data_IF_362292021813
#
_entry.id   IF_362292021813
#
_cell.length_a   1.000
_cell.length_b   1.000
_cell.length_c   1.000
_cell.angle_alpha   90.00
_cell.angle_beta   90.00
_cell.angle_gamma   90.00
#
_symmetry.space_group_name_H-M   'P 1'
#
loop_
_entity.id
_entity.type
_entity.pdbx_description
1 polymer ?
#
# COMPACT_ATOMS: atom_id res chain seq x y z
N UNK A 1 16.07 12.04 -14.01
CA UNK A 1 14.82 13.13 -14.54
C UNK A 1 14.00 13.74 -13.33
N UNK A 2 13.88 15.02 -13.29
CA UNK A 2 13.23 15.97 -11.86
C UNK A 2 11.71 16.55 -12.13
N UNK A 3 11.27 15.58 -12.94
CA UNK A 3 10.12 16.00 -13.34
C UNK A 3 8.75 15.16 -12.90
N UNK A 4 7.75 15.80 -12.66
CA UNK A 4 6.42 14.83 -12.37
C UNK A 4 5.92 14.87 -13.68
N UNK A 5 5.45 14.22 -13.86
CA UNK A 5 4.35 13.59 -14.87
C UNK A 5 2.79 13.15 -14.62
N UNK A 6 2.23 13.42 -14.79
CA UNK A 6 0.74 13.73 -14.65
C UNK A 6 0.09 13.11 -16.00
N UNK A 7 -0.16 12.07 -15.97
CA UNK A 7 -1.45 10.76 -17.19
C UNK A 7 -2.83 11.01 -16.94
N UNK A 8 -3.54 11.93 -17.51
CA UNK A 8 -5.02 12.64 -17.28
C UNK A 8 -5.94 12.05 -18.72
N UNK A 9 -7.00 11.38 -18.32
CA UNK A 9 -7.88 12.13 -19.40
C UNK A 9 -7.73 12.93 -20.17
N UNK A 10 -8.06 13.15 -21.56
CA UNK A 10 -8.21 13.88 -22.12
C UNK A 10 -9.73 14.65 -22.16
N UNK A 11 -9.69 16.29 -22.29
CA UNK A 11 -11.17 17.22 -22.06
C UNK A 11 -12.20 16.26 -22.79
N UNK A 12 -12.02 15.63 -23.92
CA UNK A 12 -12.59 15.44 -25.06
C UNK A 12 -13.27 13.46 -24.63
N UNK A 13 -12.48 13.50 -23.55
CA UNK A 13 -13.19 12.03 -22.79
C UNK A 13 -12.35 10.80 -23.78
N UNK A 14 -11.76 10.80 -24.54
CA UNK A 14 -11.31 9.96 -26.11
C UNK A 14 -9.57 9.44 -25.88
N UNK A 15 -9.20 9.80 -25.46
CA UNK A 15 -7.31 9.97 -25.40
C UNK A 15 -6.85 10.23 -23.60
N UNK A 16 -5.44 10.40 -23.44
CA UNK A 16 -5.07 10.98 -22.52
C UNK A 16 -3.77 11.65 -23.02
N UNK A 17 -3.98 12.50 -21.92
CA UNK A 17 -3.28 13.67 -21.87
C UNK A 17 -1.91 13.45 -20.91
N UNK A 18 -0.39 13.91 -21.04
CA UNK A 18 0.81 14.01 -20.37
C UNK A 18 1.12 15.56 -20.24
N UNK A 19 0.93 15.78 -18.87
CA UNK A 19 1.36 16.53 -18.45
C UNK A 19 2.54 16.71 -17.69
N UNK A 20 4.17 17.65 -18.25
CA UNK A 20 5.36 17.37 -17.35
C UNK A 20 5.20 18.71 -16.40
N UNK A 21 5.50 18.50 -15.47
CA UNK A 21 6.05 19.20 -14.02
C UNK A 21 6.85 19.13 -13.87
N UNK A 22 8.23 20.45 -13.82
CA UNK A 22 9.81 20.86 -13.18
C UNK A 22 9.41 20.91 -11.56
N UNK A 23 10.55 21.11 -11.13
CA UNK A 23 10.71 22.12 -9.91
C UNK A 23 9.99 23.39 -9.21
N UNK A 24 8.21 23.11 -8.87
CA UNK A 24 8.01 24.70 -8.36
C UNK A 24 7.03 24.86 -9.41
N UNK A 25 6.65 23.45 -10.76
CA UNK A 25 5.25 24.13 -11.35
C UNK A 25 4.17 23.05 -10.50
N UNK A 26 3.59 23.52 -11.15
CA UNK A 26 2.22 23.21 -10.56
C UNK A 26 1.14 22.83 -12.21
N UNK A 27 0.37 21.58 -11.84
CA UNK A 27 -1.28 21.52 -12.52
C UNK A 27 -2.45 22.05 -11.73
N UNK A 28 -3.04 22.39 -12.17
CA UNK A 28 -4.57 22.66 -11.32
C UNK A 28 -5.36 21.28 -12.24
N UNK A 29 -6.44 20.91 -11.35
CA UNK A 29 -7.06 20.26 -12.20
C UNK A 29 -8.35 19.95 -11.74
N UNK A 30 -9.81 19.66 -12.25
CA UNK A 30 -11.00 19.82 -12.40
C UNK A 30 -12.25 20.21 -13.40
N UNK A 31 -13.17 20.53 -13.62
CA UNK A 31 -14.04 20.20 -14.83
C UNK A 31 -13.82 22.08 -15.41
N UNK A 32 -13.32 22.76 -14.97
CA UNK A 32 -12.99 23.96 -15.94
C UNK A 32 -14.10 24.64 -16.13
N UNK A 33 -13.70 25.92 -16.38
CA UNK A 33 -14.72 26.55 -17.45
C UNK A 33 -13.95 27.59 -18.44
N UNK A 34 -14.77 28.53 -19.54
CA UNK A 34 -13.90 29.43 -20.30
C UNK A 34 -13.49 30.35 -19.38
N UNK A 35 -13.82 30.94 -18.40
CA UNK A 35 -13.26 31.77 -17.32
C UNK A 35 -12.45 30.98 -16.15
N UNK A 36 -12.26 29.73 -16.44
CA UNK A 36 -11.29 29.36 -15.11
C UNK A 36 -10.62 27.93 -16.13
N UNK A 37 -9.75 27.98 -16.70
CA UNK A 37 -8.20 27.33 -17.55
C UNK A 37 -7.82 26.11 -16.73
N UNK A 38 -8.22 24.71 -16.67
CA UNK A 38 -7.63 23.54 -15.50
C UNK A 38 -6.44 23.33 -16.76
N UNK A 39 -5.20 22.82 -16.52
CA UNK A 39 -4.27 22.01 -17.12
C UNK A 39 -4.94 20.09 -17.09
N UNK A 40 -5.47 19.83 -16.21
CA UNK A 40 -6.20 18.75 -15.83
C UNK A 40 -7.54 18.83 -15.91
N UNK A 41 -8.28 18.55 -16.92
CA UNK A 41 -9.95 18.17 -16.87
C UNK A 41 -10.24 16.99 -16.91
N UNK A 42 -11.29 17.05 -16.18
CA UNK A 42 -12.24 15.64 -14.79
C UNK A 42 -13.25 16.43 -15.71
N UNK A 43 -14.35 15.78 -16.82
CA UNK A 43 -15.40 15.91 -17.28
C UNK A 43 -17.12 16.03 -16.05
N UNK A 44 -16.96 15.06 -15.13
CA UNK A 44 -17.51 14.58 -14.42
C UNK A 44 -18.41 15.84 -13.34
N UNK A 45 -19.45 16.04 -13.71
CA UNK A 45 -20.36 17.11 -13.08
C UNK A 45 -20.45 16.73 -11.62
N UNK A 46 -19.81 15.96 -10.37
CA UNK A 46 -19.37 15.81 -9.50
C UNK A 46 -18.32 16.72 -9.27
N UNK A 47 -17.57 16.86 -10.08
CA UNK A 47 -16.07 17.41 -9.69
C UNK A 47 -16.33 18.63 -10.33
N UNK A 48 -15.67 19.87 -8.88
CA UNK A 48 -15.26 21.36 -8.97
C UNK A 48 -15.08 21.88 -10.04
N UNK A 49 -15.24 23.38 -10.46
CA UNK A 49 -14.71 23.58 -11.50
C UNK A 49 -13.14 24.00 -11.55
N UNK A 50 -13.04 24.02 -10.27
CA UNK A 50 -11.53 23.80 -9.73
C UNK A 50 -11.44 23.11 -8.31
N UNK A 51 -11.03 21.88 -8.84
CA UNK A 51 -10.75 20.86 -7.91
C UNK A 51 -9.66 21.01 -6.57
N UNK A 52 -8.21 21.07 -7.48
CA UNK A 52 -7.02 21.07 -6.44
C UNK A 52 -5.81 21.44 -7.43
N UNK A 53 -4.75 21.44 -6.88
CA UNK A 53 -3.62 21.58 -7.63
C UNK A 53 -2.54 20.53 -7.05
N UNK A 54 -1.68 20.00 -8.09
CA UNK A 54 -0.49 19.44 -7.77
C UNK A 54 0.56 20.16 -8.31
N UNK A 55 1.55 20.19 -7.39
CA UNK A 55 3.12 20.61 -7.43
C UNK A 55 3.64 19.68 -7.26
N UNK A 56 4.62 19.93 -8.10
CA UNK A 56 6.36 19.53 -7.96
C UNK A 56 6.87 20.31 -6.82
N UNK A 57 7.94 19.55 -6.26
CA UNK A 57 8.81 19.94 -5.74
C UNK A 57 10.26 19.56 -6.39
N UNK A 58 11.60 19.68 -5.24
CA UNK A 58 12.79 18.92 -5.65
C UNK A 58 12.72 17.68 -5.39
N UNK A 59 11.79 17.28 -4.25
CA UNK A 59 12.87 15.74 -3.59
C UNK A 59 11.16 15.39 -3.61
N UNK A 60 9.58 15.84 -3.88
CA UNK A 60 8.75 15.14 -3.72
C UNK A 60 7.84 15.68 -4.58
N UNK A 61 6.50 15.51 -4.27
CA UNK A 61 5.28 16.52 -5.48
C UNK A 61 4.02 16.67 -3.75
N UNK A 62 3.14 17.53 -3.99
CA UNK A 62 2.43 17.45 -3.51
C UNK A 62 0.81 18.02 -3.96
N UNK A 63 -0.22 17.62 -3.43
CA UNK A 63 -1.70 17.55 -3.87
C UNK A 63 -1.99 18.93 -2.74
N UNK A 64 -3.21 19.62 -3.34
CA UNK A 64 -3.89 20.21 -2.83
C UNK A 64 -5.25 20.22 -2.81
N UNK A 65 -5.85 20.40 -2.21
CA UNK A 65 -7.52 19.68 -2.39
C UNK A 65 -8.52 21.45 -1.93
N UNK A 66 -8.99 21.68 -3.17
CA UNK A 66 -9.65 22.85 -3.00
C UNK A 66 -11.38 22.54 -2.40
N UNK A 67 -11.67 21.45 -2.61
CA UNK A 67 -13.08 20.82 -2.17
C UNK A 67 -13.17 21.22 -1.04
N UNK A 68 -14.16 21.72 -0.49
CA UNK A 68 -14.87 22.22 0.90
C UNK A 68 -15.43 20.99 2.11
N UNK A 69 -16.01 20.08 0.75
CA UNK A 69 -16.69 19.09 1.60
C UNK A 69 -16.00 17.38 1.60
N UNK A 70 -15.57 17.49 0.15
CA UNK A 70 -15.01 15.87 -0.25
C UNK A 70 -13.26 15.60 0.03
N UNK A 71 -12.97 14.71 0.74
CA UNK A 71 -11.78 14.02 1.22
C UNK A 71 -10.62 13.86 -0.60
N UNK A 72 -9.80 13.76 -0.95
CA UNK A 72 -9.56 12.99 -2.57
C UNK A 72 -8.36 11.92 -1.68
N UNK A 73 -8.37 10.48 -2.38
CA UNK A 73 -7.25 9.87 -2.10
C UNK A 73 -6.21 9.91 -3.26
N UNK A 74 -5.49 9.84 -2.16
CA UNK A 74 -4.02 9.19 -3.36
C UNK A 74 -4.19 7.30 -2.93
N UNK A 75 -3.57 6.81 -3.93
CA UNK A 75 -3.85 5.61 -3.62
C UNK A 75 -1.79 5.28 -4.05
N UNK A 76 -1.34 4.23 -4.08
CA UNK A 76 -0.10 3.92 -4.49
C UNK A 76 -0.30 2.49 -4.99
N UNK A 77 -0.74 2.22 -6.25
CA UNK A 77 -0.84 1.49 -6.70
C UNK A 77 0.28 -0.19 -6.67
N UNK A 78 1.50 0.28 -6.20
CA UNK A 78 2.55 -0.62 -5.68
C UNK A 78 2.71 -1.35 -4.35
N UNK A 79 1.59 -0.81 -3.31
CA UNK A 79 1.78 -0.67 -1.84
C UNK A 79 0.70 -1.17 -1.23
N UNK A 80 0.21 -2.88 -1.88
CA UNK A 80 -0.63 -3.59 -1.55
C UNK A 80 -1.58 -3.23 -0.96
N UNK A 81 -2.45 -1.94 -1.89
CA UNK A 81 -3.65 -1.21 -0.89
C UNK A 81 -3.36 0.28 -0.52
N UNK A 82 -1.88 0.51 -0.08
CA UNK A 82 -1.61 1.94 0.31
C UNK A 82 -2.60 2.90 0.24
N UNK A 83 -3.01 4.12 0.63
CA UNK A 83 -3.70 5.18 0.16
C UNK A 83 -3.17 6.35 1.64
N UNK A 84 -3.45 7.91 0.68
CA UNK A 84 -3.51 8.82 1.92
C UNK A 84 -4.79 9.37 1.60
N UNK A 85 -4.98 9.76 2.24
CA UNK A 85 -6.49 10.75 2.43
C UNK A 85 -6.14 12.30 2.56
N UNK A 86 -6.36 13.33 1.66
CA UNK A 86 -6.26 14.35 1.76
C UNK A 86 -7.27 15.15 1.90
N UNK A 87 -7.55 15.95 3.11
CA UNK A 87 -8.72 16.08 3.36
C UNK A 87 -9.14 17.81 2.51
N UNK A 88 -10.04 17.94 2.93
CA UNK A 88 -10.92 19.14 2.24
C UNK A 88 -9.65 20.38 2.58
N UNK A 89 -9.57 21.45 1.71
CA UNK A 89 -9.25 22.20 2.13
C UNK A 89 -7.75 22.29 2.06
N UNK A 90 -7.26 21.22 2.39
CA UNK A 90 -5.72 20.91 2.40
C UNK A 90 -5.12 21.65 1.74
N UNK A 91 -4.09 22.13 2.10
CA UNK A 91 -3.01 22.92 1.06
C UNK A 91 -1.90 21.85 0.75
N UNK A 92 -1.17 21.75 -0.22
CA UNK A 92 0.45 21.45 -0.27
C UNK A 92 0.53 19.96 0.54
N UNK A 93 -0.53 19.21 0.19
CA UNK A 93 -0.20 17.96 0.93
C UNK A 93 1.02 16.65 0.43
N UNK A 94 1.95 16.88 1.09
CA UNK A 94 3.40 15.86 0.57
C UNK A 94 2.72 14.64 0.28
N UNK A 95 2.69 13.75 -1.05
CA UNK A 95 2.39 12.81 -1.31
C UNK A 95 4.26 11.83 -1.38
N UNK A 96 4.26 10.65 -0.80
CA UNK A 96 5.09 10.03 -0.27
C UNK A 96 5.08 8.89 -1.14
N UNK A 97 4.57 8.62 -2.43
CA UNK A 97 4.43 8.25 -3.38
C UNK A 97 5.33 8.56 -4.87
N UNK A 98 6.02 7.20 -5.21
CA UNK A 98 6.23 7.58 -6.53
C UNK A 98 5.85 7.38 -7.97
N UNK A 99 4.51 5.99 -7.70
CA UNK A 99 3.51 6.48 -8.84
C UNK A 99 2.44 6.32 -8.01
N UNK A 100 1.57 6.69 -8.67
CA UNK A 100 0.41 7.52 -7.37
C UNK A 100 -0.79 7.10 -8.70
N UNK A 101 -2.16 7.10 -7.70
CA UNK A 101 -3.08 7.55 -8.56
C UNK A 101 -4.20 8.25 -7.59
N UNK A 102 -4.61 9.69 -8.18
CA UNK A 102 -5.32 10.35 -7.27
C UNK A 102 -6.60 10.24 -7.87
N UNK A 103 -7.17 10.08 -6.57
CA UNK A 103 -8.99 9.51 -6.72
C UNK A 103 -10.13 10.60 -6.47
N UNK A 104 -10.96 10.81 -7.05
CA UNK A 104 -12.12 11.85 -6.64
C UNK A 104 -13.36 11.91 -6.68
N UNK A 105 -14.01 11.51 -5.73
CA UNK A 105 -15.47 10.76 -5.41
C UNK A 105 -16.33 11.60 -6.44
N UNK A 106 -16.90 10.84 -6.99
CA UNK A 106 -18.27 11.05 -8.23
C UNK A 106 -19.16 10.53 -7.59
N UNK A 107 -20.69 10.61 -8.50
CA UNK A 107 -21.95 9.93 -8.08
C UNK A 107 -21.65 8.54 -8.54
N UNK A 108 -20.79 8.62 -9.76
CA UNK A 108 -20.56 7.30 -10.45
C UNK A 108 -19.14 6.46 -10.41
N UNK A 109 -18.72 6.01 -10.97
CA UNK A 109 -17.36 5.53 -11.31
C UNK A 109 -16.50 6.87 -10.39
N UNK A 110 -15.93 6.57 -9.47
CA UNK A 110 -14.50 7.35 -9.32
C UNK A 110 -13.85 8.11 -10.17
N UNK A 111 -13.59 9.56 -10.69
CA UNK A 111 -12.55 10.17 -11.50
C UNK A 111 -11.42 10.08 -10.86
N UNK A 112 -10.17 9.35 -11.92
CA UNK A 112 -8.73 9.78 -11.44
C UNK A 112 -7.28 10.31 -12.81
N UNK A 113 -6.57 10.15 -12.25
CA UNK A 113 -5.51 10.46 -13.15
C UNK A 113 -4.53 9.73 -12.36
N UNK A 114 -3.16 9.67 -13.18
CA UNK A 114 -1.80 9.09 -12.55
C UNK A 114 -0.74 9.94 -12.88
N UNK A 115 0.00 10.05 -11.43
CA UNK A 115 1.33 10.75 -11.39
C UNK A 115 2.48 9.99 -11.39
N UNK A 116 3.64 9.93 -11.90
CA UNK A 116 4.14 9.49 -11.75
C UNK A 116 5.58 10.43 -11.27
N UNK A 117 6.33 10.73 -10.13
CA UNK A 117 7.23 11.28 -9.47
C UNK A 117 8.24 10.58 -9.98
N UNK A 118 9.97 11.08 -9.62
CA UNK A 118 11.27 11.05 -9.75
C UNK A 118 11.44 10.07 -8.48
N UNK A 119 12.25 8.88 -8.71
CA UNK A 119 12.28 8.10 -7.62
C UNK A 119 12.88 8.67 -6.20
N UNK A 120 12.34 8.50 -5.23
CA UNK A 120 13.29 9.08 -3.73
C UNK A 120 14.78 8.95 -3.71
N UNK A 121 15.44 9.97 -3.06
CA UNK A 121 16.81 9.21 -2.82
C UNK A 121 17.08 8.73 -1.49
N UNK A 122 17.30 7.46 -1.03
CA UNK A 122 17.32 6.76 -0.13
C UNK A 122 18.99 6.93 0.52
N UNK A 123 19.04 6.83 1.85
CA UNK A 123 20.12 7.15 1.88
C UNK A 123 21.23 5.45 2.55
N UNK A 124 22.27 5.49 1.42
CA UNK A 124 23.27 4.04 1.73
C UNK A 124 23.48 4.03 3.27
N UNK A 125 23.48 3.14 3.55
CA UNK A 125 24.14 2.69 4.86
C UNK A 125 25.34 2.12 4.59
N UNK A 126 26.21 3.81 4.85
CA UNK A 126 27.27 3.24 5.90
C UNK A 126 27.59 2.96 7.06
N UNK A 127 28.29 1.66 6.83
CA UNK A 127 28.68 1.02 8.04
C UNK A 127 29.15 2.12 9.29
N UNK A 128 28.44 2.39 10.53
CA UNK A 128 28.92 3.42 11.34
C UNK A 128 30.15 2.73 11.99
N UNK A 129 31.36 3.84 11.85
CA UNK A 129 32.36 3.39 12.53
C UNK A 129 32.14 2.65 14.11
N UNK A 130 33.39 1.43 14.19
CA UNK A 130 32.77 0.57 15.62
C UNK A 130 32.68 1.94 16.67
N UNK A 131 31.34 2.19 17.10
CA UNK A 131 30.87 3.08 18.21
C UNK A 131 31.41 1.96 19.31
N UNK A 132 32.19 3.21 20.60
CA UNK A 132 31.67 2.51 22.03
C UNK A 132 30.45 2.63 22.77
N UNK A 133 29.80 1.36 22.63
CA UNK A 133 28.68 0.88 23.37
C UNK A 133 27.80 -0.13 23.01
N UNK A 134 26.81 -0.19 23.74
CA UNK A 134 25.59 -1.76 23.42
C UNK A 134 25.09 -1.57 22.00
N UNK A 135 25.61 -2.85 21.33
CA UNK A 135 25.07 -2.81 19.98
C UNK A 135 23.54 -2.64 19.95
N UNK A 136 23.08 -1.95 19.07
CA UNK A 136 21.45 -1.86 18.31
C UNK A 136 21.02 -3.77 18.08
N UNK A 137 19.91 -3.63 19.50
CA UNK A 137 19.14 -4.71 19.08
C UNK A 137 18.26 -4.49 17.81
N UNK A 138 17.50 -5.32 17.07
CA UNK A 138 16.53 -5.59 16.67
C UNK A 138 15.43 -5.61 17.41
N UNK A 139 14.71 -4.61 17.34
CA UNK A 139 12.96 -4.77 17.25
C UNK A 139 12.52 -5.94 17.11
N UNK A 140 12.58 -6.67 16.18
CA UNK A 140 11.79 -8.16 15.68
C UNK A 140 12.56 -8.77 15.14
N UNK A 141 13.88 -9.51 15.75
CA UNK A 141 14.32 -10.36 15.34
C UNK A 141 13.74 -11.78 14.61
N UNK A 142 12.84 -11.82 13.58
CA UNK A 142 12.55 -13.02 12.33
C UNK A 142 13.61 -13.26 11.42
N UNK A 143 13.68 -14.79 11.34
CA UNK A 143 14.57 -15.55 10.73
C UNK A 143 13.55 -15.83 9.52
N UNK A 144 13.72 -15.47 8.30
CA UNK A 144 13.19 -15.58 7.04
C UNK A 144 13.38 -17.35 6.87
N UNK A 145 14.11 -17.80 7.12
CA UNK A 145 14.46 -19.69 7.09
C UNK A 145 13.86 -20.44 7.53
N UNK A 146 13.22 -20.27 8.40
CA UNK A 146 12.62 -20.35 9.87
C UNK A 146 11.25 -20.65 9.41
N UNK A 147 10.52 -22.49 9.69
CA UNK A 147 9.19 -22.41 9.27
C UNK A 147 8.04 -21.45 10.04
N UNK A 148 8.03 -21.03 11.31
CA UNK A 148 7.44 -19.89 11.99
C UNK A 148 7.31 -18.48 10.63
N UNK A 149 8.39 -18.28 10.14
CA UNK A 149 8.18 -17.20 8.96
C UNK A 149 6.81 -17.55 8.18
N UNK A 150 7.63 -18.55 7.08
CA UNK A 150 7.24 -19.33 6.10
C UNK A 150 5.09 -18.90 6.78
N UNK A 151 4.80 -19.61 8.13
CA UNK A 151 3.63 -19.37 8.46
C UNK A 151 3.11 -17.92 8.72
N UNK A 152 3.54 -16.99 8.83
CA UNK A 152 3.55 -15.50 8.87
C UNK A 152 3.25 -15.40 7.33
N UNK A 153 4.12 -15.62 6.26
CA UNK A 153 3.78 -15.06 5.14
C UNK A 153 2.51 -15.47 4.66
N UNK A 154 1.83 -16.83 4.58
CA UNK A 154 0.70 -17.16 4.63
C UNK A 154 -0.23 -16.72 4.90
N UNK A 155 -0.21 -16.44 6.03
CA UNK A 155 -1.01 -15.46 6.84
C UNK A 155 -1.54 -13.88 6.40
N UNK A 156 -0.18 -13.20 6.02
CA UNK A 156 0.16 -12.32 5.62
C UNK A 156 -0.94 -12.09 4.03
N UNK A 157 -1.08 -13.81 2.88
CA UNK A 157 -0.70 -13.24 1.47
C UNK A 157 -2.18 -12.91 1.07
N UNK A 158 -2.71 -12.45 1.49
CA UNK A 158 -4.39 -12.83 1.30
C UNK A 158 -4.15 -10.89 1.15
N UNK A 159 -4.03 -10.16 2.28
CA UNK A 159 -3.58 -8.92 2.14
C UNK A 159 -2.44 -8.51 1.33
N UNK A 160 -1.23 -8.85 1.33
CA UNK A 160 -0.34 -8.63 0.13
C UNK A 160 -1.05 -8.88 -1.06
N UNK A 161 -1.56 -9.41 -1.41
CA UNK A 161 -2.19 -9.60 -2.84
C UNK A 161 -3.53 -8.94 -3.14
N UNK A 162 -3.88 -7.38 -2.46
CA UNK A 162 -4.97 -6.96 -2.95
C UNK A 162 -5.90 -7.13 -2.49
N UNK A 163 -6.43 -7.94 -1.97
CA UNK A 163 -7.61 -8.37 -0.58
C UNK A 163 -7.29 -7.91 0.30
N UNK A 164 -8.27 -6.42 0.61
CA UNK A 164 -8.10 -5.69 1.82
C UNK A 164 -9.21 -6.55 2.51
N UNK A 165 -10.18 -6.68 2.04
CA UNK A 165 -11.47 -7.50 2.55
C UNK A 165 -11.31 -9.07 2.63
N UNK A 166 -10.34 -9.51 2.68
CA UNK A 166 -10.00 -10.68 2.98
C UNK A 166 -9.56 -11.37 4.18
N UNK A 167 -10.96 -11.97 4.91
CA UNK A 167 -10.97 -12.53 6.21
C UNK A 167 -9.13 -13.03 6.30
N UNK A 168 -8.34 -13.19 6.94
CA UNK A 168 -7.13 -13.58 7.59
C UNK A 168 -7.37 -15.31 7.63
N UNK A 169 -5.96 -15.82 7.10
CA UNK A 169 -6.27 -17.37 7.22
C UNK A 169 -6.44 -17.80 8.63
N UNK A 170 -7.25 -19.39 8.21
CA UNK A 170 -6.90 -20.04 9.76
C UNK A 170 -5.84 -20.92 9.98
N UNK A 171 -5.46 -21.46 10.53
CA UNK A 171 -4.54 -22.80 10.63
C UNK A 171 -4.60 -23.63 9.72
N UNK A 172 -5.83 -24.01 9.36
CA UNK A 172 -5.89 -25.32 8.19
C UNK A 172 -5.35 -24.56 6.95
N UNK A 173 -6.40 -23.40 6.80
CA UNK A 173 -5.48 -23.08 5.58
C UNK A 173 -4.02 -23.08 5.18
N UNK A 174 -3.50 -22.43 6.52
CA UNK A 174 -1.95 -22.15 6.08
C UNK A 174 -1.69 -23.33 5.64
N UNK A 175 -1.65 -24.46 6.49
CA UNK A 175 -1.34 -26.03 6.19
C UNK A 175 -1.39 -26.21 4.99
N UNK A 176 -2.82 -25.67 4.76
CA UNK A 176 -3.32 -26.51 2.89
C UNK A 176 -2.63 -25.32 2.04
N UNK A 177 -2.31 -24.39 2.14
CA UNK A 177 -1.27 -23.35 1.71
C UNK A 177 -0.08 -23.99 1.40
N UNK A 178 0.47 -24.08 2.77
CA UNK A 178 1.90 -24.67 2.88
C UNK A 178 2.65 -26.22 2.20
N UNK A 179 1.51 -27.07 2.08
CA UNK A 179 1.76 -28.17 1.57
C UNK A 179 2.61 -28.92 0.69
N UNK A 180 2.74 -28.00 -0.34
CA UNK A 180 3.60 -28.18 -1.55
C UNK A 180 4.92 -27.52 -1.00
N UNK A 181 5.34 -26.99 -0.05
CA UNK A 181 6.55 -26.42 0.27
C UNK A 181 7.31 -27.41 1.02
N UNK A 182 8.44 -27.61 1.04
CA UNK A 182 9.52 -28.38 0.60
C UNK A 182 9.68 -28.49 2.38
N UNK A 183 9.89 -27.95 3.33
CA UNK A 183 10.27 -27.43 4.50
C UNK A 183 8.95 -27.60 5.02
N UNK A 184 7.69 -27.92 4.95
CA UNK A 184 6.75 -27.82 5.21
C UNK A 184 5.53 -29.22 4.95
N UNK A 185 5.85 -30.00 4.09
CA UNK A 185 5.27 -31.11 3.89
C UNK A 185 4.13 -31.60 4.87
N UNK A 186 4.74 -31.84 5.94
CA UNK A 186 4.30 -32.75 6.94
C UNK A 186 3.67 -31.47 7.97
N UNK A 187 4.09 -30.41 7.81
CA UNK A 187 3.03 -29.27 8.65
C UNK A 187 1.95 -29.84 9.31
N UNK A 188 1.08 -30.20 10.42
CA UNK A 188 0.09 -30.13 11.25
C UNK A 188 -0.50 -28.92 11.44
N UNK A 189 -2.20 -28.98 11.62
CA UNK A 189 -2.57 -27.55 12.15
C UNK A 189 -2.10 -27.18 13.90
N UNK A 190 -1.81 -28.42 14.36
CA UNK A 190 -1.14 -28.21 15.58
C UNK A 190 0.16 -27.36 15.83
N UNK A 191 0.86 -28.29 14.70
CA UNK A 191 2.18 -27.12 14.63
C UNK A 191 2.09 -25.64 14.05
N UNK A 192 1.10 -25.48 13.39
CA UNK A 192 0.65 -23.84 12.38
C UNK A 192 0.20 -23.37 13.71
N UNK A 193 -0.73 -24.06 14.84
CA UNK A 193 -0.72 -23.31 16.05
C UNK A 193 -0.09 -22.54 17.10
N UNK A 194 0.83 -23.70 17.10
CA UNK A 194 2.34 -23.24 17.97
C UNK A 194 3.33 -22.49 17.20
N UNK A 195 3.16 -22.66 16.05
CA UNK A 195 4.25 -21.29 15.22
C UNK A 195 3.46 -19.93 15.46
N UNK A 196 2.16 -19.88 15.61
CA UNK A 196 1.29 -18.71 15.53
C UNK A 196 1.39 -18.39 16.92
N UNK A 197 1.71 -18.94 17.90
CA UNK A 197 1.71 -18.58 19.39
C UNK A 197 3.49 -18.12 19.96
N UNK A 198 4.24 -18.58 18.86
CA UNK A 198 5.67 -18.39 19.11
C UNK A 198 6.01 -17.00 18.32
N UNK A 199 5.34 -16.98 17.35
CA UNK A 199 5.55 -15.68 16.33
C UNK A 199 4.43 -14.54 17.98
N UNK A 200 3.48 -14.68 17.86
CA UNK A 200 2.36 -13.66 18.84
C UNK A 200 3.30 -13.24 20.14
N UNK A 201 3.97 -14.18 20.64
CA UNK A 201 4.67 -14.28 22.09
C UNK A 201 6.16 -13.73 22.28
N UNK A 202 6.89 -14.91 21.28
CA UNK A 202 8.14 -14.48 21.22
C UNK A 202 9.06 -13.89 19.90
N UNK A 203 8.29 -13.48 18.89
CA UNK A 203 8.74 -12.72 17.83
C UNK A 203 8.04 -11.33 17.76
N UNK A 204 6.98 -11.23 18.26
CA UNK A 204 6.10 -10.08 17.88
C UNK A 204 5.64 -9.53 19.25
N UNK A 205 5.65 -10.21 20.24
CA UNK A 205 5.77 -9.72 21.37
C UNK A 205 4.13 -8.58 21.61
N UNK A 206 2.98 -9.55 20.55
CA UNK A 206 1.63 -9.01 20.42
C UNK A 206 0.89 -8.91 22.52
N UNK A 207 0.85 -7.89 22.63
CA UNK A 207 0.00 -7.82 23.49
C UNK A 207 -1.43 -7.90 23.24
N UNK A 208 -1.90 -8.81 24.11
CA UNK A 208 -3.76 -9.15 24.17
C UNK A 208 -4.44 -7.99 24.04
N UNK A 209 -4.93 -7.87 22.49
CA UNK A 209 -5.92 -6.63 22.31
C UNK A 209 -6.93 -6.64 23.24
N UNK A 210 -7.76 -5.95 23.70
CA UNK A 210 -9.08 -5.84 24.93
C UNK A 210 -10.01 -6.20 23.99
N UNK A 211 -10.48 -6.67 22.15
CA UNK A 211 -11.15 -6.92 21.97
C UNK A 211 -12.48 -8.08 21.78
N UNK A 212 -13.46 -8.07 22.00
CA UNK A 212 -14.13 -8.92 22.24
C UNK A 212 -14.34 -9.42 20.60
N UNK A 213 -13.88 -10.97 20.79
CA UNK A 213 -14.57 -11.47 19.60
C UNK A 213 -14.15 -13.39 19.58
N UNK A 214 -14.09 -14.17 19.22
CA UNK A 214 -13.55 -15.52 19.51
C UNK A 214 -11.76 -15.06 19.25
N UNK A 215 -11.27 -15.97 20.89
CA UNK A 215 -10.25 -15.31 21.35
C UNK A 215 -9.00 -15.34 20.53
N UNK A 216 -9.06 -16.44 19.27
CA UNK A 216 -8.16 -16.90 18.33
C UNK A 216 -7.77 -16.02 16.98
N UNK A 217 -8.75 -15.39 16.26
CA UNK A 217 -9.11 -15.05 15.44
C UNK A 217 -8.53 -13.18 15.49
N UNK A 218 -8.98 -12.75 16.66
CA UNK A 218 -8.11 -11.36 17.20
C UNK A 218 -6.50 -11.59 17.51
N UNK A 219 -5.88 -12.64 17.72
CA UNK A 219 -4.26 -12.92 17.57
C UNK A 219 -4.01 -13.33 16.53
N UNK A 220 -4.52 -14.29 15.63
CA UNK A 220 -4.00 -13.82 14.13
C UNK A 220 -4.25 -12.57 13.53
N UNK A 221 -5.45 -11.81 13.73
CA UNK A 221 -5.55 -10.39 13.02
C UNK A 221 -4.35 -9.43 14.12
N UNK A 222 -3.93 -9.41 15.45
CA UNK A 222 -3.21 -8.76 15.58
C UNK A 222 -1.48 -9.02 15.26
N UNK A 223 -1.37 -10.04 14.84
CA UNK A 223 0.18 -10.97 14.14
C UNK A 223 0.03 -9.84 12.94
N UNK A 224 -0.67 -10.05 12.23
CA UNK A 224 -0.84 -10.14 10.70
C UNK A 224 -0.72 -8.60 10.51
N UNK A 225 -1.58 -7.73 11.55
CA UNK A 225 -1.48 -6.66 11.47
C UNK A 225 -0.23 -5.79 12.51
N UNK A 226 0.62 -6.64 12.96
CA UNK A 226 1.84 -5.76 13.22
C UNK A 226 2.94 -6.04 12.43
N UNK A 227 3.04 -7.60 11.80
CA UNK A 227 3.95 -7.18 10.71
C UNK A 227 3.48 -6.56 9.33
N UNK A 228 2.37 -6.84 8.99
CA UNK A 228 2.19 -5.83 7.46
C UNK A 228 2.38 -4.50 8.23
N UNK A 229 2.27 -3.86 9.30
CA UNK A 229 2.39 -2.46 9.79
C UNK A 229 3.60 -2.06 9.83
N UNK A 230 4.53 -2.76 10.16
CA UNK A 230 5.92 -2.36 10.36
C UNK A 230 7.07 -3.20 9.27
N UNK A 231 6.41 -3.64 8.10
CA UNK A 231 7.12 -4.03 6.98
C UNK A 231 8.04 -5.18 7.37
N UNK A 232 7.27 -6.53 8.21
CA UNK A 232 8.35 -7.61 8.16
C UNK A 232 7.85 -8.32 7.57
N UNK A 233 6.66 -8.21 6.47
CA UNK A 233 5.88 -9.02 5.81
C UNK A 233 5.54 -8.30 4.36
N UNK A 234 6.70 -8.88 3.39
CA UNK A 234 6.54 -7.76 2.31
C UNK A 234 5.83 -8.83 0.70
N UNK A 235 5.99 -7.89 -0.47
CA UNK A 235 6.02 -8.82 -1.31
C UNK A 235 7.05 -9.65 -1.74
N UNK A 236 7.72 -9.50 -2.16
CA UNK A 236 9.48 -10.19 -2.09
C UNK A 236 8.97 -11.54 -1.19
N UNK A 237 8.89 -11.81 0.02
CA UNK A 237 8.33 -12.98 0.35
C UNK A 237 6.90 -13.74 -0.06
N UNK A 238 6.61 -13.22 -0.61
CA UNK A 238 5.36 -14.11 -1.19
C UNK A 238 6.30 -15.32 -2.25
N UNK A 239 7.17 -14.78 -2.55
CA UNK A 239 8.50 -15.91 -3.28
C UNK A 239 8.56 -17.16 -2.79
N UNK A 240 8.36 -16.95 -0.90
CA UNK A 240 8.30 -18.04 -0.57
C UNK A 240 7.89 -18.78 -0.58
N UNK A 241 6.19 -18.80 -0.61
CA UNK A 241 4.93 -19.21 -0.82
C UNK A 241 5.23 -20.38 -1.85
N UNK A 242 4.78 -21.89 -1.96
CA UNK A 242 4.23 -22.72 -3.48
C UNK A 242 3.53 -21.70 -3.84
N UNK A 243 4.53 -21.93 -5.70
CA UNK A 243 3.17 -20.79 -6.65
C UNK A 243 1.85 -22.09 -6.84
N UNK A 244 1.06 -20.49 -6.46
CA UNK A 244 -0.92 -20.99 -6.86
C UNK A 244 -0.37 -21.71 -8.25
N UNK A 245 -1.26 -22.56 -8.25
CA UNK A 245 -2.27 -23.37 -9.25
C UNK A 245 -2.97 -22.34 -9.67
N UNK A 246 -1.92 -22.05 -11.40
CA UNK A 246 -3.45 -20.87 -12.37
C UNK A 246 -4.74 -21.52 -12.91
N UNK A 247 -5.79 -20.45 -11.79
CA UNK A 247 -6.82 -20.79 -12.12
C UNK A 247 -6.84 -20.94 -13.46
N UNK A 248 -7.38 -22.08 -14.44
CA UNK A 248 -8.00 -22.39 -16.04
C UNK A 248 -9.16 -21.39 -15.59
N UNK A 249 -9.19 -19.91 -15.91
CA UNK A 249 -9.74 -19.13 -16.65
C UNK A 249 -10.76 -19.94 -17.82
N UNK A 250 -11.52 -20.52 -17.70
CA UNK A 250 -12.55 -20.75 -18.60
C UNK A 250 -12.61 -19.95 -19.87
N UNK A 251 -12.21 -20.35 -21.02
CA UNK A 251 -12.33 -19.79 -22.40
C UNK A 251 -13.89 -20.23 -22.83
N UNK A 252 -14.73 -19.18 -22.62
CA UNK A 252 -16.18 -19.80 -23.17
C UNK A 252 -17.11 -18.17 -23.31
#
# INVERSE_FOLDING_TARGET
MNSVLVHAPAADGRGRIIVELGPGEGARFGRGSTSLMVEITLADPAVPRLAGEITATEDHWQLSNFSTVHSYLVENPEGAGEYIRVAPRRLGAPVPFEFARVVLPTRGPAQAFHVYAPAHTYHEAAHPPELSGSATLSAFSLDESATYFLVLVALCEPRLRDLPAAGIPTTRQVVERLRLHPSCGELTEQAASFHLDYLARNKLRVRRTDAHGPRMDGKREAVVSLALRFGLVREEHLGLLPPRPKSTSETS
#
